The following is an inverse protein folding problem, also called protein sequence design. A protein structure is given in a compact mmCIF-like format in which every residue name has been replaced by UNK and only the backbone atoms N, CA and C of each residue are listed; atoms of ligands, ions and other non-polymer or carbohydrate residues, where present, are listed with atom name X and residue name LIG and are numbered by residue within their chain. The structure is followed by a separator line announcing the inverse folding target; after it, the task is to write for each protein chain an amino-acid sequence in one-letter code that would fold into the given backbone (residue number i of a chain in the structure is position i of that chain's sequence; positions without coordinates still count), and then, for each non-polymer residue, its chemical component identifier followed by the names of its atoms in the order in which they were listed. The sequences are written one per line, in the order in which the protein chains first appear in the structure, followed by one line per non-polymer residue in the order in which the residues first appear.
data_IF_313574086474
#
_entry.id   IF_313574086474
#
_cell.length_a   1.000
_cell.length_b   1.000
_cell.length_c   1.000
_cell.angle_alpha   90.00
_cell.angle_beta   90.00
_cell.angle_gamma   90.00
#
_symmetry.space_group_name_H-M   'P 1'
#
loop_
_entity.id
_entity.type
_entity.pdbx_description
1 polymer ?
#
# COMPACT_ATOMS: atom_id res chain seq x y z
N UNK A 1 -6.69 -0.92 1.87
CA UNK A 1 -6.75 -1.58 3.41
C UNK A 1 -6.29 -0.52 3.89
N UNK A 2 -5.97 0.50 5.24
CA UNK A 2 -5.81 1.46 5.40
C UNK A 2 -4.12 0.73 6.83
N UNK A 3 -3.18 1.06 6.88
CA UNK A 3 -1.80 0.42 7.74
C UNK A 3 -1.41 1.10 8.66
N UNK A 4 -0.19 0.99 9.20
CA UNK A 4 0.23 1.68 10.22
C UNK A 4 1.15 0.58 11.07
N UNK A 5 2.75 0.46 10.68
CA UNK A 5 3.01 -0.18 11.86
C UNK A 5 2.82 -1.43 12.13
N UNK A 6 2.74 -2.35 10.59
CA UNK A 6 2.19 -3.40 10.50
C UNK A 6 3.09 -4.67 10.32
N UNK A 7 5.02 -4.48 9.90
CA UNK A 7 5.54 -4.74 9.44
C UNK A 7 5.91 -6.56 10.15
N UNK A 8 5.65 -6.58 11.04
CA UNK A 8 5.39 -8.08 11.94
C UNK A 8 4.02 -9.19 11.26
N UNK A 9 2.98 -8.32 10.72
CA UNK A 9 1.86 -9.30 10.66
C UNK A 9 1.42 -9.11 8.98
N UNK A 10 1.59 -8.27 8.19
CA UNK A 10 1.20 -8.15 7.00
C UNK A 10 1.44 -9.04 6.15
N UNK A 11 2.73 -9.42 6.42
CA UNK A 11 2.96 -10.49 5.21
C UNK A 11 1.81 -11.92 4.89
N UNK A 12 1.61 -11.71 6.58
CA UNK A 12 0.34 -13.26 6.61
C UNK A 12 -1.16 -12.81 6.13
N UNK A 13 -1.28 -11.65 6.63
CA UNK A 13 -2.46 -10.71 6.05
C UNK A 13 -2.67 -10.77 4.68
N UNK A 14 -1.70 -9.85 3.98
CA UNK A 14 -1.70 -10.54 2.44
C UNK A 14 -1.41 -11.81 2.20
N UNK A 15 -1.25 -12.38 2.50
CA UNK A 15 -1.34 -13.88 1.89
C UNK A 15 -2.30 -14.28 2.29
N UNK A 16 -2.97 -14.60 2.97
CA UNK A 16 -4.28 -14.60 3.13
C UNK A 16 -5.00 -14.28 2.45
N UNK A 17 -5.17 -13.28 1.79
CA UNK A 17 -6.29 -12.31 0.96
C UNK A 17 -6.30 -12.56 -0.10
N UNK A 18 -4.87 -12.85 -0.83
CA UNK A 18 -4.40 -12.86 -2.27
C UNK A 18 -5.33 -13.64 -2.74
N UNK A 19 -5.29 -14.43 -2.37
CA UNK A 19 -6.30 -15.81 -3.41
C UNK A 19 -7.92 -15.02 -3.47
N UNK A 20 -8.25 -14.12 -3.06
CA UNK A 20 -9.85 -13.43 -2.82
C UNK A 20 -9.99 -12.06 -3.67
N UNK A 21 -8.31 -11.72 -4.49
CA UNK A 21 -8.48 -10.33 -4.57
C UNK A 21 -7.73 -10.29 -6.13
N UNK A 22 -8.54 -9.55 -7.38
CA UNK A 22 -7.40 -9.50 -8.38
C UNK A 22 -6.84 -7.90 -8.43
N UNK A 23 -6.90 -6.96 -7.36
CA UNK A 23 -6.37 -5.65 -7.32
C UNK A 23 -6.08 -5.24 -5.83
N UNK A 24 -5.44 -4.64 -5.57
CA UNK A 24 -5.16 -4.09 -4.40
C UNK A 24 -4.57 -2.34 -4.29
N UNK A 25 -5.63 -1.59 -2.48
CA UNK A 25 -4.66 -0.74 -2.54
C UNK A 25 -4.71 -0.08 -1.36
N UNK A 26 -3.13 0.27 -1.03
CA UNK A 26 -3.11 -0.32 0.60
C UNK A 26 -2.41 1.14 0.70
N UNK A 27 -3.06 2.47 1.69
CA UNK A 27 -3.22 3.68 2.30
C UNK A 27 -1.91 3.27 3.35
N UNK A 28 -1.06 3.50 3.76
CA UNK A 28 -0.08 3.93 4.53
C UNK A 28 0.01 5.27 5.55
N UNK A 29 -0.11 5.09 6.86
CA UNK A 29 -0.63 6.24 7.51
C UNK A 29 0.70 6.96 7.97
N UNK A 30 1.77 6.29 7.77
CA UNK A 30 3.31 6.78 8.03
C UNK A 30 4.10 6.12 8.91
N UNK A 31 3.97 4.59 8.57
CA UNK A 31 4.71 3.63 9.19
C UNK A 31 6.20 4.01 8.64
N UNK A 32 6.73 3.19 10.26
CA UNK A 32 8.70 3.77 10.28
C UNK A 32 8.99 2.47 10.71
N UNK A 33 8.68 1.37 10.55
CA UNK A 33 8.76 -0.34 11.18
C UNK A 33 9.32 -1.13 9.69
N UNK A 34 9.22 -0.19 8.87
CA UNK A 34 9.26 -0.66 7.15
C UNK A 34 8.26 -2.00 6.44
N UNK A 35 6.55 -1.42 7.23
CA UNK A 35 5.60 -2.40 6.70
C UNK A 35 5.69 -1.94 5.32
N UNK A 36 5.72 -0.30 4.91
CA UNK A 36 6.01 -0.51 3.50
C UNK A 36 7.03 -1.44 2.28
N UNK A 37 8.10 -1.55 2.87
CA UNK A 37 8.65 -2.73 2.20
C UNK A 37 8.25 -3.93 2.02
N UNK A 38 7.75 -4.11 3.05
CA UNK A 38 7.05 -5.47 3.32
C UNK A 38 6.10 -5.32 2.64
N UNK A 39 4.89 -5.01 2.24
CA UNK A 39 4.21 -4.34 1.48
C UNK A 39 4.18 -4.73 0.09
N UNK A 40 5.26 -3.92 -0.58
CA UNK A 40 5.56 -4.19 -2.06
C UNK A 40 6.35 -5.47 -2.34
N UNK A 41 7.69 -5.89 -1.58
CA UNK A 41 8.02 -6.86 -2.06
C UNK A 41 6.78 -7.94 -1.75
N UNK A 42 6.31 -8.09 -0.79
CA UNK A 42 4.81 -9.78 -0.80
C UNK A 42 3.44 -9.13 -2.02
N UNK A 43 3.43 -8.10 -2.12
CA UNK A 43 2.59 -8.14 -3.55
C UNK A 43 3.10 -8.20 -4.65
N UNK A 44 4.53 -7.59 -4.77
CA UNK A 44 5.20 -8.24 -6.47
C UNK A 44 5.62 -9.28 -6.10
N UNK A 45 6.03 -10.52 -5.49
CA UNK A 45 5.78 -11.68 -5.20
C UNK A 45 4.89 -12.82 -5.42
N UNK A 46 3.57 -11.89 -5.27
CA UNK A 46 2.09 -12.45 -5.22
C UNK A 46 1.59 -12.09 -6.86
N UNK A 47 2.52 -11.30 -7.29
CA UNK A 47 1.83 -10.89 -8.76
C UNK A 47 0.48 -9.85 -9.46
N UNK A 48 0.17 -9.44 -7.76
CA UNK A 48 -0.93 -8.90 -8.19
C UNK A 48 -0.84 -7.47 -8.26
N UNK A 49 -1.65 -6.97 -9.27
CA UNK A 49 -1.65 -5.93 -9.89
C UNK A 49 -2.35 -4.28 -8.51
N UNK A 50 -1.28 -3.45 -8.19
CA UNK A 50 -2.09 -2.35 -7.17
C UNK A 50 -1.36 -1.00 -6.63
N UNK A 51 -1.37 -0.21 -6.19
CA UNK A 51 -0.54 0.44 -5.44
C UNK A 51 -0.88 0.49 -4.28
N UNK A 52 0.71 1.31 -3.07
CA UNK A 52 0.68 1.88 -2.08
C UNK A 52 0.87 3.28 -2.02
N UNK A 53 -0.41 3.85 -1.32
CA UNK A 53 -0.42 5.45 -0.78
C UNK A 53 0.17 5.91 -0.11
N UNK A 54 0.76 7.12 0.52
CA UNK A 54 1.02 7.83 2.09
C UNK A 54 -0.36 8.37 2.34
N UNK A 55 -0.54 8.30 3.58
CA UNK A 55 -2.02 8.61 3.93
C UNK A 55 -1.27 10.17 4.84
N UNK A 56 -0.69 10.96 4.77
CA UNK A 56 0.39 12.15 4.88
C UNK A 56 -0.68 12.89 3.32
N UNK A 57 -1.47 13.71 4.16
CA UNK A 57 -2.88 14.06 3.18
C UNK A 57 -1.66 14.93 2.01
N UNK A 58 -2.01 14.64 0.62
CA UNK A 58 -1.95 15.36 0.19
C UNK A 58 -2.16 16.73 -0.14
N UNK A 59 -1.90 17.75 0.04
CA UNK A 59 -2.39 19.41 -0.20
C UNK A 59 -1.95 18.98 -2.01
N UNK A 60 -3.18 18.61 -2.92
CA UNK A 60 -2.77 18.70 -3.92
C UNK A 60 -3.46 20.17 -4.60
N UNK A 61 -1.81 21.02 -4.70
CA UNK A 61 -1.75 22.09 -4.86
C UNK A 61 -2.06 21.56 -6.56
N UNK A 62 -3.26 21.89 -7.04
CA UNK A 62 -4.18 22.19 -8.41
C UNK A 62 -2.99 23.60 -9.11
N UNK A 63 -1.44 22.56 -9.89
CA UNK A 63 -1.68 23.82 -11.02
C UNK A 63 -0.97 22.93 -12.23
N UNK A 64 -1.66 23.03 -13.58
CA UNK A 64 -2.70 22.86 -14.23
C UNK A 64 -2.72 22.68 -15.36
N UNK A 65 -4.40 22.45 -16.23
CA UNK A 65 -4.77 22.22 -16.66
C UNK A 65 -4.75 23.73 -17.82
N UNK A 66 -3.85 23.74 -19.03
CA UNK A 66 -4.16 24.77 -19.83
C UNK A 66 -2.58 24.88 -20.40
N UNK A 67 -2.59 25.19 -21.86
CA UNK A 67 -3.50 25.09 -22.92
C UNK A 67 -2.21 23.93 -24.05
#
# INVERSE_FOLDING_TARGET
MIVRNEAHIIQEVLGSVAPHVASWVIVDTGSDDGTQDVIRSQMADLGIPGELTNGRGETSATTGRRR
#
